data_IF_456832306235
#
_entry.id   IF_456832306235
#
_cell.length_a   1.000
_cell.length_b   1.000
_cell.length_c   1.000
_cell.angle_alpha   90.00
_cell.angle_beta   90.00
_cell.angle_gamma   90.00
#
_symmetry.space_group_name_H-M   'P 1'
#
loop_
_entity.id
_entity.type
_entity.pdbx_description
1 polymer ?
#
# COMPACT_ATOMS: atom_id res chain seq x y z
N UNK A 1 18.54 14.63 3.19
CA UNK A 1 17.22 15.16 3.55
C UNK A 1 16.83 15.80 2.84
N UNK A 2 15.56 15.17 1.93
CA UNK A 2 14.82 15.80 0.85
C UNK A 2 13.64 16.26 1.67
N UNK A 3 13.50 17.88 1.58
CA UNK A 3 12.68 18.58 1.76
C UNK A 3 11.35 18.70 0.81
N UNK A 4 10.12 18.19 0.67
CA UNK A 4 9.29 18.63 -0.04
C UNK A 4 8.02 19.49 0.46
N UNK A 5 7.72 20.45 -0.60
CA UNK A 5 6.56 21.47 -0.12
C UNK A 5 5.15 21.22 -0.11
N UNK A 6 4.68 19.59 -0.78
CA UNK A 6 3.25 18.45 -0.51
C UNK A 6 3.20 18.88 1.29
N UNK A 7 2.08 18.99 1.44
CA UNK A 7 1.55 18.85 2.72
C UNK A 7 0.74 17.35 2.38
N UNK A 8 1.07 16.24 3.16
CA UNK A 8 0.42 15.14 3.17
C UNK A 8 -0.67 15.52 4.67
N UNK A 9 -1.32 15.75 4.43
CA UNK A 9 -2.25 17.05 5.51
C UNK A 9 -2.07 15.98 7.03
N UNK A 10 -2.44 16.74 7.96
CA UNK A 10 -2.70 16.05 9.48
C UNK A 10 -3.73 15.23 9.24
N UNK A 11 -4.31 14.78 8.49
CA UNK A 11 -5.39 13.83 8.62
C UNK A 11 -4.80 12.34 9.14
N UNK A 12 -4.86 11.99 10.51
CA UNK A 12 -4.51 10.56 10.80
C UNK A 12 -5.32 9.57 9.65
N UNK A 13 -4.96 9.11 8.60
CA UNK A 13 -5.41 7.73 8.13
C UNK A 13 -5.50 6.54 8.79
N UNK A 14 -6.86 6.30 9.54
CA UNK A 14 -7.10 5.02 10.47
C UNK A 14 -7.21 4.22 9.56
N UNK A 15 -5.70 3.57 9.54
CA UNK A 15 -6.39 1.75 9.00
C UNK A 15 -6.23 0.54 9.83
N UNK A 16 -5.61 1.03 10.94
CA UNK A 16 -5.75 -0.01 12.19
C UNK A 16 -6.90 0.33 12.83
N UNK A 17 -7.55 -0.83 13.24
CA UNK A 17 -8.33 -1.24 14.25
C UNK A 17 -8.16 -0.98 15.42
N UNK A 18 -7.08 -1.41 15.67
CA UNK A 18 -6.54 -2.11 17.14
C UNK A 18 -5.70 -1.05 17.46
N UNK A 19 -5.96 -0.84 18.65
CA UNK A 19 -5.02 0.41 18.97
C UNK A 19 -3.20 -0.58 20.02
N UNK A 20 -2.30 0.12 19.82
CA UNK A 20 -0.83 -0.59 20.15
C UNK A 20 -0.08 -1.13 19.08
N UNK A 21 0.82 -1.80 19.53
CA UNK A 21 1.67 -2.50 18.78
C UNK A 21 0.98 -4.16 18.46
N UNK A 22 -0.04 -4.16 18.49
CA UNK A 22 -0.52 -5.51 17.79
C UNK A 22 -0.08 -5.43 16.48
N UNK A 23 0.70 -5.38 15.52
CA UNK A 23 0.36 -5.36 13.94
C UNK A 23 2.10 -5.63 13.43
N UNK A 24 2.14 -6.20 12.35
CA UNK A 24 3.62 -6.25 11.61
C UNK A 24 3.05 -6.06 10.18
N UNK A 25 4.58 -5.05 10.19
CA UNK A 25 4.72 -4.34 8.84
C UNK A 25 6.12 -4.63 7.71
N UNK A 26 6.38 -5.08 6.75
CA UNK A 26 7.32 -5.08 6.43
C UNK A 26 7.71 -4.23 5.72
N UNK A 27 9.43 -3.73 5.36
CA UNK A 27 9.39 -2.89 4.44
C UNK A 27 9.82 -3.47 2.76
N UNK A 28 8.64 -3.50 2.05
CA UNK A 28 9.26 -3.74 0.60
C UNK A 28 9.41 -2.61 -0.25
N UNK A 29 10.33 -2.57 -1.33
CA UNK A 29 11.07 -2.28 -2.07
C UNK A 29 10.59 -1.69 -3.41
N UNK A 30 9.92 -0.66 -3.54
CA UNK A 30 8.94 -0.50 -4.50
C UNK A 30 9.10 0.29 -5.77
N UNK A 31 9.19 -0.38 -7.24
CA UNK A 31 9.51 0.45 -8.03
C UNK A 31 8.43 1.06 -8.77
N UNK A 32 8.64 2.48 -8.91
CA UNK A 32 7.57 4.10 -9.24
C UNK A 32 7.01 3.44 -10.57
N UNK A 33 7.96 2.88 -11.48
CA UNK A 33 7.24 2.43 -12.75
C UNK A 33 6.34 1.33 -12.77
N UNK A 34 5.88 -0.21 -11.78
CA UNK A 34 5.43 -0.95 -11.60
C UNK A 34 4.32 0.07 -10.91
N UNK A 35 4.31 0.54 -10.14
CA UNK A 35 2.83 0.90 -9.26
C UNK A 35 2.30 1.96 -9.65
N UNK A 36 3.00 2.94 -11.47
CA UNK A 36 2.56 4.29 -11.82
C UNK A 36 0.87 4.00 -12.05
N UNK A 37 -0.02 3.13 -12.17
CA UNK A 37 -1.23 2.64 -12.19
C UNK A 37 -1.97 2.80 -11.22
N UNK A 38 -1.04 3.30 -9.98
CA UNK A 38 -1.67 3.15 -8.39
C UNK A 38 -1.88 4.46 -7.51
N UNK A 39 -0.76 5.27 -8.53
CA UNK A 39 -0.30 6.65 -7.80
C UNK A 39 -1.40 7.46 -7.91
N UNK A 40 -1.84 8.10 -7.39
CA UNK A 40 -2.33 9.38 -7.44
C UNK A 40 -1.97 10.81 -8.07
N UNK A 41 -2.82 11.66 -8.47
CA UNK A 41 -2.15 12.83 -9.04
C UNK A 41 -0.97 13.60 -8.37
N UNK A 42 -0.81 13.22 -6.95
CA UNK A 42 0.37 13.80 -6.19
C UNK A 42 1.76 12.96 -6.25
N UNK A 43 1.45 11.69 -7.22
CA UNK A 43 2.54 10.66 -6.97
C UNK A 43 2.62 10.06 -5.77
N UNK A 44 1.76 10.02 -4.91
CA UNK A 44 1.80 9.02 -3.76
C UNK A 44 0.81 7.85 -3.89
N UNK A 45 1.28 6.72 -3.50
CA UNK A 45 0.94 5.48 -2.69
C UNK A 45 0.42 5.46 -1.51
N UNK A 46 -1.20 5.54 -1.90
CA UNK A 46 -2.00 5.82 -0.86
C UNK A 46 -1.91 4.36 0.29
N UNK A 47 -2.14 4.59 1.34
CA UNK A 47 -2.50 3.93 2.57
C UNK A 47 -4.03 3.02 2.01
N UNK A 48 -4.24 1.54 2.68
CA UNK A 48 -5.26 0.79 2.36
C UNK A 48 -4.81 0.19 0.87
N UNK A 49 -3.99 0.87 -0.19
CA UNK A 49 -3.82 -0.19 -1.13
C UNK A 49 -3.04 -1.26 -1.15
N UNK A 50 -4.05 -2.95 -1.82
CA UNK A 50 -3.52 -3.72 -1.92
C UNK A 50 -2.25 -3.81 -3.03
N UNK A 51 -0.94 -4.35 -2.76
CA UNK A 51 0.16 -4.86 -3.15
C UNK A 51 0.59 -6.48 -3.37
N UNK A 52 1.70 -7.08 -4.06
CA UNK A 52 1.88 -8.08 -4.09
C UNK A 52 3.38 -8.12 -3.68
N UNK A 53 4.08 -8.97 -3.47
CA UNK A 53 5.22 -9.49 -2.50
C UNK A 53 6.58 -9.03 -3.13
N UNK A 54 6.04 -8.85 -4.67
CA UNK A 54 7.01 -8.12 -5.33
C UNK A 54 7.24 -6.22 -6.01
N UNK A 55 5.64 -5.63 -4.73
CA UNK A 55 5.78 -4.64 -5.04
C UNK A 55 4.65 -4.16 -6.39
N UNK A 56 4.38 -4.79 -6.53
CA UNK A 56 3.41 -4.83 -7.79
C UNK A 56 2.03 -4.38 -7.84
N UNK A 57 0.93 -3.59 -8.74
CA UNK A 57 -0.23 -3.79 -8.46
C UNK A 57 -1.15 -5.34 -8.09
N UNK A 58 -1.88 -5.29 -7.41
CA UNK A 58 -2.49 -6.54 -7.23
C UNK A 58 -3.60 -7.20 -8.28
N UNK A 59 -3.42 -8.41 -8.98
CA UNK A 59 -4.53 -8.92 -9.76
C UNK A 59 -5.72 -9.99 -9.58
N UNK A 60 -6.46 -9.36 -9.31
CA UNK A 60 -7.38 -10.48 -8.46
C UNK A 60 -8.62 -10.60 -9.69
N UNK A 61 -8.93 -12.33 -9.43
CA UNK A 61 -9.86 -12.43 -10.12
C UNK A 61 -11.45 -13.11 -9.79
N UNK A 62 -11.74 -14.24 -9.89
CA UNK A 62 -13.24 -14.48 -8.78
C UNK A 62 -13.34 -15.56 -8.28
N UNK A 63 -11.64 -16.47 -8.36
CA UNK A 63 -11.06 -16.94 -7.69
C UNK A 63 -9.97 -17.20 -7.13
N UNK A 64 -8.81 -15.80 -7.52
CA UNK A 64 -7.54 -16.60 -7.13
C UNK A 64 -7.37 -14.70 -7.12
N UNK A 65 -6.06 -14.07 -6.60
CA UNK A 65 -5.32 -13.23 -5.90
C UNK A 65 -3.95 -13.08 -5.67
N UNK A 66 -3.26 -12.66 -5.97
CA UNK A 66 -1.99 -12.33 -5.89
C UNK A 66 -1.42 -11.61 -4.86
N UNK A 67 -2.53 -10.77 -3.57
CA UNK A 67 -2.28 -9.76 -3.12
C UNK A 67 -1.52 -10.84 -1.47
N UNK A 68 -0.46 -9.86 -0.72
CA UNK A 68 0.61 -10.17 -0.55
C UNK A 68 0.52 -8.94 0.87
N UNK A 69 -0.13 -8.07 0.84
CA UNK A 69 -0.04 -7.19 2.18
C UNK A 69 -0.76 -5.92 2.09
N UNK A 70 -1.52 -5.09 2.74
CA UNK A 70 -1.80 -3.54 2.45
C UNK A 70 -0.82 -2.79 2.94
N UNK A 71 -0.82 -1.51 1.47
CA UNK A 71 -0.15 -0.43 1.89
C UNK A 71 -0.26 0.53 3.70
N UNK A 72 1.07 0.38 4.63
CA UNK A 72 0.18 1.24 5.80
C UNK A 72 0.21 2.10 5.94
N UNK A 73 1.04 3.21 4.94
CA UNK A 73 1.21 4.39 5.62
C UNK A 73 1.36 5.09 3.90
N UNK A 74 0.46 6.48 3.43
CA UNK A 74 0.88 7.29 2.37
C UNK A 74 2.87 7.16 2.23
N UNK A 75 3.35 6.64 0.86
CA UNK A 75 4.59 7.03 0.16
C UNK A 75 4.22 7.67 -1.13
N UNK A 76 4.84 9.07 -0.80
CA UNK A 76 5.49 9.72 -1.75
C UNK A 76 6.57 9.25 -2.68
N UNK A 77 6.32 9.44 -3.81
CA UNK A 77 6.99 9.13 -4.91
C UNK A 77 7.40 9.99 -6.04
N UNK A 78 7.08 11.48 -5.13
CA UNK A 78 7.08 12.80 -6.38
C UNK A 78 8.21 12.88 -6.17
N UNK A 79 9.37 13.03 -6.91
CA UNK A 79 10.79 13.58 -7.25
C UNK A 79 11.81 12.51 -6.55
N UNK A 80 11.25 11.23 -6.41
CA UNK A 80 12.08 9.71 -6.12
C UNK A 80 13.11 10.03 -7.19
N UNK A 81 14.72 9.80 -6.34
CA UNK A 81 15.60 9.33 -7.26
C UNK A 81 15.98 8.35 -7.61
N UNK A 82 16.54 7.91 -8.98
CA UNK A 82 16.68 6.95 -9.70
C UNK A 82 17.89 7.25 -9.60
N UNK A 83 19.40 5.99 -9.56
CA UNK A 83 20.72 6.08 -9.58
C UNK A 83 20.76 6.76 -11.42
N UNK A 84 19.99 6.14 -12.14
CA UNK A 84 20.80 6.51 -13.83
C UNK A 84 19.78 7.12 -14.08
N UNK A 85 19.08 8.30 -13.34
CA UNK A 85 18.07 9.70 -13.86
C UNK A 85 16.90 9.39 -14.76
N UNK A 86 16.14 8.24 -14.87
CA UNK A 86 15.77 7.75 -15.09
C UNK A 86 14.09 7.57 -13.96
N UNK A 87 13.38 9.29 -14.16
CA UNK A 87 12.58 9.09 -12.86
C UNK A 87 11.79 7.59 -12.35
N UNK A 88 11.08 7.09 -13.35
CA UNK A 88 10.01 5.85 -13.10
C UNK A 88 11.02 4.65 -12.79
N UNK A 89 11.99 4.25 -12.97
CA UNK A 89 12.97 3.75 -11.90
C UNK A 89 13.26 3.86 -10.73
N UNK A 90 12.98 5.09 -10.30
CA UNK A 90 13.06 5.35 -8.50
C UNK A 90 12.48 4.32 -7.77
N UNK A 91 13.22 3.80 -6.84
CA UNK A 91 12.52 2.98 -5.44
C UNK A 91 11.91 3.79 -4.72
N UNK A 92 11.44 3.62 -3.81
CA UNK A 92 10.95 3.81 -2.54
C UNK A 92 10.37 2.49 -1.58
N UNK A 93 10.77 2.60 -0.20
CA UNK A 93 10.49 1.92 0.62
C UNK A 93 9.23 1.83 1.19
N UNK A 94 8.06 1.07 0.50
CA UNK A 94 6.96 1.22 1.40
C UNK A 94 6.55 0.21 2.35
N UNK A 95 6.02 0.46 3.56
CA UNK A 95 5.78 -0.41 4.37
C UNK A 95 4.59 -0.91 4.16
N UNK A 96 4.35 -2.41 4.04
CA UNK A 96 3.31 -3.25 3.74
C UNK A 96 2.64 -3.93 4.91
N UNK A 97 1.83 -4.04 5.52
CA UNK A 97 1.25 -4.34 6.30
C UNK A 97 0.90 -6.13 6.42
N UNK A 98 1.12 -6.74 6.93
CA UNK A 98 1.07 -8.17 6.72
C UNK A 98 0.22 -8.76 7.74
N UNK A 99 0.23 -8.66 8.96
CA UNK A 99 -0.48 -9.26 10.18
C UNK A 99 -0.92 -8.24 10.93
N UNK A 100 -2.11 -8.11 11.81
CA UNK A 100 -3.08 -7.31 12.60
C UNK A 100 -4.59 -7.37 12.04
N UNK A 101 -5.19 -6.14 12.76
CA UNK A 101 -6.44 -5.83 12.39
C UNK A 101 -6.39 -4.33 11.75
N UNK A 102 -7.44 -4.04 10.74
CA UNK A 102 -7.55 -3.16 9.88
C UNK A 102 -9.28 -2.94 10.08
N UNK A 103 -9.81 -1.08 9.46
CA UNK A 103 -10.55 -1.16 9.46
C UNK A 103 -11.14 -1.34 7.88
N UNK A 104 -11.67 -2.54 7.88
CA UNK A 104 -12.53 -2.91 6.09
C UNK A 104 -12.81 -1.64 5.29
N UNK A 105 -13.18 -0.39 5.75
CA UNK A 105 -13.59 0.94 4.81
C UNK A 105 -12.53 2.02 4.77
N UNK A 106 -10.85 1.77 5.21
CA UNK A 106 -9.86 1.83 4.94
C UNK A 106 -9.08 1.17 3.66
N UNK A 107 -9.03 -0.11 3.48
CA UNK A 107 -8.58 -0.59 2.73
C UNK A 107 -9.56 -1.56 1.43
N UNK A 108 -8.69 -0.62 0.27
CA UNK A 108 -9.11 -0.21 -1.29
C UNK A 108 -9.34 -1.64 -2.22
N UNK A 109 -10.03 -2.72 -1.36
CA UNK A 109 -10.76 -3.66 -2.03
C UNK A 109 -10.79 -3.54 -3.18
N UNK A 110 -11.68 -4.82 -3.76
CA UNK A 110 -12.09 -4.90 -4.83
C UNK A 110 -12.95 -4.94 -5.00
N UNK A 111 -14.10 -4.13 -6.07
CA UNK A 111 -15.34 -4.00 -6.13
C UNK A 111 -16.34 -5.21 -6.04
N UNK A 112 -16.04 -6.46 -6.82
CA UNK A 112 -16.59 -7.28 -7.36
C UNK A 112 -15.57 -8.78 -5.99
N UNK A 113 -14.69 -8.68 -6.43
CA UNK A 113 -14.00 -9.67 -5.24
C UNK A 113 -13.32 -9.39 -4.20
N UNK A 114 -13.69 -8.45 -2.95
CA UNK A 114 -13.33 -8.12 -2.07
C UNK A 114 -13.00 -9.66 -1.02
N UNK A 115 -13.80 -10.39 -1.18
CA UNK A 115 -13.59 -11.90 -0.70
C UNK A 115 -12.73 -12.74 -0.73
N UNK A 116 -12.47 -12.60 -2.06
CA UNK A 116 -11.02 -13.53 -2.41
C UNK A 116 -9.77 -13.06 -2.01
N UNK A 117 -9.73 -11.26 -2.06
CA UNK A 117 -8.54 -10.32 -1.10
C UNK A 117 -8.63 -10.83 0.24
N UNK A 118 -9.43 -10.75 1.05
CA UNK A 118 -9.34 -11.05 2.34
C UNK A 118 -9.42 -12.18 2.54
N UNK A 119 -9.84 -13.30 2.09
CA UNK A 119 -9.59 -14.92 2.48
C UNK A 119 -7.98 -14.79 1.62
N UNK A 120 -6.77 -14.05 0.98
CA UNK A 120 -5.63 -14.37 0.82
C UNK A 120 -4.89 -13.97 2.04
N UNK A 121 -5.40 -12.47 2.45
CA UNK A 121 -4.82 -11.49 3.83
C UNK A 121 -5.46 -12.48 5.13
N UNK A 122 -5.24 -13.66 5.29
CA UNK A 122 -5.87 -14.70 6.40
C UNK A 122 -5.07 -14.05 7.79
N UNK A 123 -3.68 -13.55 7.78
CA UNK A 123 -3.43 -13.32 8.85
C UNK A 123 -4.00 -11.44 9.33
N UNK A 124 -4.90 -11.20 8.41
CA UNK A 124 -5.47 -9.60 9.01
C UNK A 124 -6.74 -10.17 8.85
N UNK A 125 -7.48 -9.17 9.86
CA UNK A 125 -8.45 -9.27 10.55
C UNK A 125 -9.21 -8.09 10.16
N UNK A 126 -10.33 -7.76 9.34
CA UNK A 126 -10.79 -6.89 9.08
C UNK A 126 -12.15 -6.59 9.82
N UNK A 127 -12.59 -5.69 10.32
CA UNK A 127 -12.84 -4.89 11.52
C UNK A 127 -14.02 -3.87 10.78
N UNK A 128 -15.28 -3.85 11.22
CA UNK A 128 -16.34 -2.38 10.86
C UNK A 128 -16.06 -1.40 11.14
#
# INVERSE_FOLDING_TARGET
>A
MHQNSYKIGASHKKLRLIGGDHFISLPLKVKKADIKTKLNVDEILEAGTLITAEGKPVITTSTTTDVYGIVYQDVNFRNSMAKDGITDNACEIVPVFVHGAVYESAVKLDTINAAVEKKALNMIIFGK
#
